data_IF_047343903029
#
_entry.id   IF_047343903029
#
_cell.length_a   1.000
_cell.length_b   1.000
_cell.length_c   1.000
_cell.angle_alpha   90.00
_cell.angle_beta   90.00
_cell.angle_gamma   90.00
#
_symmetry.space_group_name_H-M   'P 1'
#
loop_
_entity.id
_entity.type
_entity.pdbx_description
1 polymer ?
#
# COMPACT_ATOMS: atom_id res chain seq x y z
N UNK A 1 29.86 -45.45 23.94
CA UNK A 1 30.21 -43.61 24.03
C UNK A 1 30.72 -43.17 22.42
N UNK A 2 29.72 -42.42 22.11
CA UNK A 2 30.23 -41.17 21.75
C UNK A 2 29.23 -40.48 21.83
N UNK A 3 29.75 -39.00 22.45
CA UNK A 3 28.85 -37.94 22.15
C UNK A 3 28.95 -37.28 21.07
N UNK A 4 28.44 -37.03 19.84
CA UNK A 4 28.45 -35.66 19.00
C UNK A 4 27.66 -34.38 19.97
N UNK A 5 27.95 -33.43 20.32
CA UNK A 5 27.86 -32.54 20.67
C UNK A 5 27.81 -31.07 19.23
N UNK A 6 26.83 -31.45 18.33
CA UNK A 6 26.34 -30.54 17.48
C UNK A 6 25.43 -29.43 18.29
N UNK A 7 26.28 -28.14 18.86
CA UNK A 7 25.63 -27.17 18.92
C UNK A 7 24.49 -26.72 17.96
N UNK A 8 23.52 -25.99 18.38
CA UNK A 8 22.34 -25.42 17.23
C UNK A 8 23.41 -24.47 16.68
N UNK A 9 23.94 -24.08 15.73
CA UNK A 9 24.71 -22.71 15.24
C UNK A 9 23.24 -21.85 15.22
N UNK A 10 22.83 -20.70 16.57
CA UNK A 10 22.26 -19.78 16.32
C UNK A 10 22.42 -18.81 15.01
N UNK A 11 22.31 -19.57 13.79
CA UNK A 11 22.33 -17.93 12.94
C UNK A 11 20.74 -16.94 13.58
N UNK A 12 21.24 -16.77 14.89
CA UNK A 12 20.69 -14.76 15.13
C UNK A 12 21.05 -14.01 13.57
N UNK A 13 20.67 -14.28 12.15
CA UNK A 13 20.27 -12.99 11.41
C UNK A 13 20.17 -11.96 12.25
N UNK A 14 20.95 -11.10 12.40
CA UNK A 14 20.04 -9.87 12.94
C UNK A 14 19.66 -9.17 11.64
N UNK A 15 18.44 -8.76 11.94
CA UNK A 15 17.45 -8.43 11.26
C UNK A 15 17.73 -7.10 11.65
N UNK A 16 17.84 -6.77 9.79
CA UNK A 16 18.09 -5.32 9.75
C UNK A 16 16.44 -4.30 10.44
N UNK A 17 17.02 -3.69 11.22
CA UNK A 17 15.86 -2.74 12.06
C UNK A 17 16.21 -1.96 11.71
N UNK A 18 15.41 -1.69 10.14
CA UNK A 18 14.66 -0.22 10.00
C UNK A 18 13.05 -0.10 10.51
N UNK A 19 13.03 0.15 11.84
CA UNK A 19 12.36 1.10 12.25
C UNK A 19 11.10 2.21 10.83
N UNK A 20 9.59 1.81 10.67
CA UNK A 20 9.21 2.61 9.93
C UNK A 20 9.95 4.23 9.88
N UNK A 21 10.40 4.74 8.68
CA UNK A 21 11.12 5.69 8.65
C UNK A 21 10.70 7.21 9.43
N UNK A 22 11.77 7.29 10.72
CA UNK A 22 10.58 8.74 11.10
C UNK A 22 10.11 9.72 10.17
N UNK A 23 8.34 9.59 10.20
CA UNK A 23 8.53 10.47 8.61
C UNK A 23 6.99 10.02 7.87
N UNK A 24 7.00 8.44 8.18
CA UNK A 24 6.09 7.70 6.87
C UNK A 24 4.86 7.68 7.90
N UNK A 25 3.37 7.79 7.12
CA UNK A 25 2.33 7.95 7.20
C UNK A 25 1.61 6.61 6.43
N UNK A 26 1.19 5.79 7.36
CA UNK A 26 0.60 4.58 7.23
C UNK A 26 -1.00 4.51 7.30
N UNK A 27 -1.92 3.92 6.30
CA UNK A 27 -3.33 3.89 6.19
C UNK A 27 -3.73 3.85 7.34
N UNK A 28 -4.47 4.66 7.81
CA UNK A 28 -5.80 3.92 9.16
C UNK A 28 -6.20 2.37 9.38
N UNK A 29 -5.87 2.30 10.70
CA UNK A 29 -5.98 1.03 11.04
C UNK A 29 -4.64 -0.01 10.86
N UNK A 30 -3.79 0.31 9.99
CA UNK A 30 -2.86 -0.58 9.48
C UNK A 30 -1.38 -0.42 10.59
N UNK A 31 -0.31 -0.86 10.83
CA UNK A 31 0.91 -0.85 11.70
C UNK A 31 1.83 -2.21 10.82
N UNK A 32 3.05 -1.48 11.33
CA UNK A 32 4.38 -2.67 10.70
C UNK A 32 4.96 -2.67 12.89
N UNK A 33 4.71 -3.78 13.10
CA UNK A 33 5.47 -3.76 14.45
C UNK A 33 6.63 -5.51 14.03
N UNK A 34 7.67 -5.15 13.01
CA UNK A 34 7.99 -6.55 12.56
C UNK A 34 7.09 -7.44 11.84
N UNK A 35 5.71 -7.06 11.54
CA UNK A 35 5.14 -8.18 10.37
C UNK A 35 4.22 -6.93 10.37
N UNK A 36 3.04 -7.31 9.35
CA UNK A 36 2.42 -6.31 8.95
C UNK A 36 1.22 -7.11 9.67
N UNK A 37 0.40 -5.77 10.91
CA UNK A 37 -0.57 -6.25 11.93
C UNK A 37 -1.93 -5.00 11.08
N UNK A 38 -3.12 -5.49 11.54
CA UNK A 38 -4.40 -4.71 10.97
C UNK A 38 -5.09 -4.62 12.18
N UNK A 39 -5.95 -3.13 12.28
CA UNK A 39 -6.86 -3.64 13.01
C UNK A 39 -7.84 -3.84 12.72
N UNK A 40 -8.60 -5.10 14.03
CA UNK A 40 -10.08 -5.32 13.97
C UNK A 40 -10.80 -5.00 14.83
N UNK A 41 -11.91 -5.03 14.41
CA UNK A 41 -13.19 -4.79 15.40
C UNK A 41 -14.33 -5.98 15.37
N UNK A 42 -14.46 -5.98 16.31
CA UNK A 42 -15.22 -7.08 16.38
C UNK A 42 -16.98 -7.00 17.06
N UNK A 43 -17.63 -7.35 16.16
CA UNK A 43 -19.04 -7.27 16.66
C UNK A 43 -19.72 -6.47 17.77
N UNK A 44 -19.01 -7.03 19.17
CA UNK A 44 -19.40 -6.10 20.30
C UNK A 44 -18.57 -4.78 20.57
N UNK A 45 -17.85 -4.26 19.00
CA UNK A 45 -16.99 -2.93 19.34
C UNK A 45 -15.83 -3.17 19.94
N UNK A 46 -15.25 -4.23 20.21
CA UNK A 46 -14.16 -4.45 20.94
C UNK A 46 -13.14 -4.64 19.82
N UNK A 47 -11.46 -3.40 20.01
CA UNK A 47 -10.87 -3.62 19.02
C UNK A 47 -9.84 -4.52 19.49
N UNK A 48 -9.09 -5.07 18.39
CA UNK A 48 -7.70 -5.91 18.73
C UNK A 48 -6.95 -5.62 17.44
N UNK A 49 -5.48 -5.85 17.71
CA UNK A 49 -4.50 -5.91 16.72
C UNK A 49 -4.11 -7.50 16.17
N UNK A 50 -4.46 -7.79 14.97
CA UNK A 50 -4.10 -9.27 14.32
C UNK A 50 -3.15 -8.98 13.07
N UNK A 51 -2.34 -9.94 13.00
CA UNK A 51 -1.31 -9.82 12.00
C UNK A 51 -2.69 -10.06 10.78
N UNK A 52 -1.88 -9.52 9.54
CA UNK A 52 -2.23 -9.66 8.52
C UNK A 52 -1.59 -10.85 7.41
N UNK A 53 -2.72 -11.48 6.34
CA UNK A 53 -1.70 -12.33 5.64
C UNK A 53 -1.41 -12.40 4.79
N UNK A 54 -0.03 -12.28 4.59
CA UNK A 54 0.73 -12.12 3.50
C UNK A 54 0.91 -12.66 2.27
N UNK A 55 0.84 -14.30 2.81
CA UNK A 55 0.71 -15.74 1.88
C UNK A 55 -0.06 -15.46 0.93
N UNK A 56 0.08 -16.17 -0.05
CA UNK A 56 -0.61 -16.58 -1.82
C UNK A 56 -1.75 -17.43 -0.90
N UNK A 57 -3.04 -16.97 -1.39
CA UNK A 57 -4.24 -17.99 -1.15
C UNK A 57 -4.30 -19.00 -2.25
N UNK A 58 -4.04 -20.19 -1.56
CA UNK A 58 -3.69 -21.23 -1.94
C UNK A 58 -4.84 -21.83 -2.82
N UNK A 59 -6.23 -21.12 -1.93
CA UNK A 59 -7.56 -21.63 -2.72
C UNK A 59 -8.73 -20.73 -2.82
N UNK A 60 -7.75 -19.48 -3.49
CA UNK A 60 -8.73 -18.66 -4.56
C UNK A 60 -8.75 -18.86 -6.01
N UNK A 61 -9.90 -17.53 -6.65
CA UNK A 61 -9.64 -17.65 -7.94
C UNK A 61 -7.91 -17.21 -8.66
N UNK A 62 -7.62 -17.67 -9.76
CA UNK A 62 -6.58 -17.46 -10.72
C UNK A 62 -6.10 -15.84 -10.14
N UNK A 63 -5.19 -15.47 -9.73
CA UNK A 63 -5.47 -13.79 -9.92
C UNK A 63 -3.93 -13.96 -9.54
N UNK A 64 -3.61 -13.78 -11.19
CA UNK A 64 -1.79 -13.88 -12.01
C UNK A 64 -1.24 -12.50 -12.00
N UNK A 65 -2.02 -11.59 -11.68
CA UNK A 65 -1.12 -10.32 -10.86
C UNK A 65 -1.62 -9.63 -10.20
N UNK A 66 -2.22 -10.25 -9.15
CA UNK A 66 -2.43 -9.85 -7.88
C UNK A 66 -3.30 -8.28 -7.43
N UNK A 67 -4.24 -8.99 -8.45
CA UNK A 67 -5.39 -7.89 -8.25
C UNK A 67 -6.05 -8.37 -7.01
N UNK A 68 -6.77 -9.07 -6.78
CA UNK A 68 -7.73 -9.57 -6.07
C UNK A 68 -6.77 -10.50 -4.62
N UNK A 69 -5.73 -10.44 -4.73
CA UNK A 69 -4.76 -10.31 -3.42
C UNK A 69 -4.64 -8.78 -2.90
N UNK A 70 -4.29 -7.82 -3.64
CA UNK A 70 -4.42 -6.06 -3.16
C UNK A 70 -5.61 -6.00 -2.75
N UNK A 71 -7.08 -5.92 -3.61
CA UNK A 71 -8.50 -6.25 -2.74
C UNK A 71 -8.09 -6.49 -2.00
N UNK A 72 -8.00 -7.53 -1.61
CA UNK A 72 -8.89 -8.45 -0.05
C UNK A 72 -8.58 -8.28 1.11
N UNK A 73 -6.85 -7.62 0.92
CA UNK A 73 -6.07 -6.71 2.16
C UNK A 73 -6.40 -5.47 2.37
N UNK A 74 -6.47 -4.76 1.35
CA UNK A 74 -7.29 -3.42 1.41
C UNK A 74 -8.54 -3.13 2.02
N UNK A 75 -9.29 -4.24 1.83
CA UNK A 75 -10.61 -4.22 2.34
C UNK A 75 -10.60 -5.11 3.62
N UNK A 76 -9.95 -5.39 4.03
CA UNK A 76 -9.85 -6.04 4.85
C UNK A 76 -9.35 -5.12 6.17
N UNK A 77 -8.66 -4.15 5.20
CA UNK A 77 -8.01 -3.34 6.73
C UNK A 77 -8.92 -1.97 6.93
N UNK A 78 -9.35 -1.52 5.69
CA UNK A 78 -10.48 -0.74 5.52
C UNK A 78 -11.76 -0.74 6.34
N UNK A 79 -12.47 -1.82 6.37
CA UNK A 79 -13.88 -2.35 7.06
C UNK A 79 -13.62 -3.03 8.39
N UNK A 80 -12.10 -3.26 8.99
CA UNK A 80 -11.79 -3.50 9.97
C UNK A 80 -12.26 -4.79 10.72
N UNK A 81 -12.59 -5.46 9.60
CA UNK A 81 -13.04 -7.17 9.83
C UNK A 81 -12.52 -8.31 9.85
N UNK A 82 -12.78 -9.45 10.11
CA UNK A 82 -11.87 -10.60 10.15
C UNK A 82 -11.73 -10.98 8.81
N UNK A 83 -10.30 -11.44 8.53
CA UNK A 83 -10.05 -11.44 7.00
C UNK A 83 -10.62 -12.87 6.42
N UNK A 84 -11.20 -13.88 7.31
CA UNK A 84 -11.81 -15.62 6.87
C UNK A 84 -13.61 -14.73 6.29
N UNK A 85 -14.05 -13.29 6.96
CA UNK A 85 -15.19 -12.79 6.43
C UNK A 85 -15.39 -12.21 5.53
N UNK A 86 -14.39 -11.63 4.84
CA UNK A 86 -14.62 -10.77 3.48
C UNK A 86 -14.50 -12.15 2.20
N UNK A 87 -15.78 -12.10 1.52
CA UNK A 87 -16.09 -13.25 0.45
C UNK A 87 -15.84 -12.27 -0.87
N UNK A 88 -14.61 -12.78 -1.55
CA UNK A 88 -15.00 -11.88 -3.17
C UNK A 88 -16.09 -12.40 -4.04
N UNK A 89 -16.56 -11.90 -5.26
CA UNK A 89 -17.81 -12.70 -5.93
C UNK A 89 -16.91 -13.54 -6.37
N UNK A 90 -17.43 -14.69 -6.88
CA UNK A 90 -17.32 -16.02 -7.13
C UNK A 90 -16.94 -15.94 -8.24
N UNK A 91 -17.00 -15.11 -9.61
CA UNK A 91 -16.34 -14.84 -11.06
C UNK A 91 -15.91 -13.60 -10.57
N UNK A 92 -14.41 -13.90 -10.88
CA UNK A 92 -13.67 -12.61 -11.11
C UNK A 92 -12.93 -12.82 -12.41
N UNK A 93 -12.71 -11.54 -12.84
CA UNK A 93 -12.21 -11.33 -13.98
C UNK A 93 -10.81 -11.46 -13.80
N UNK A 94 -9.60 -12.55 -14.23
CA UNK A 94 -8.11 -12.89 -14.10
C UNK A 94 -7.64 -11.58 -14.37
N UNK A 95 -7.85 -10.62 -14.87
CA UNK A 95 -6.98 -9.29 -15.24
C UNK A 95 -7.84 -8.50 -15.24
N UNK A 96 -8.54 -7.92 -14.07
CA UNK A 96 -9.60 -6.88 -14.20
C UNK A 96 -8.41 -5.61 -15.19
N UNK A 97 -9.51 -4.47 -15.36
CA UNK A 97 -9.23 -3.20 -15.91
C UNK A 97 -8.91 -2.22 -14.90
N UNK A 98 -8.47 -1.14 -14.74
CA UNK A 98 -8.95 -0.64 -13.51
C UNK A 98 -10.20 0.15 -13.91
N UNK A 99 -11.03 0.50 -14.63
CA UNK A 99 -12.36 0.56 -14.35
C UNK A 99 -13.76 -0.21 -13.75
N UNK A 100 -12.66 -1.75 -13.77
CA UNK A 100 -13.49 -3.07 -13.71
C UNK A 100 -13.48 -3.07 -11.90
N UNK A 101 -12.20 -3.04 -11.68
CA UNK A 101 -11.57 -2.82 -10.56
C UNK A 101 -12.42 -2.16 -9.49
N UNK A 102 -12.54 -1.03 -10.04
CA UNK A 102 -12.91 -0.09 -9.26
C UNK A 102 -14.86 -0.07 -9.36
N UNK A 103 -15.21 -1.12 -10.43
CA UNK A 103 -16.49 -1.18 -10.30
C UNK A 103 -17.09 -2.43 -9.16
N UNK A 104 -16.34 -3.17 -9.19
CA UNK A 104 -16.19 -4.15 -7.98
C UNK A 104 -15.71 -4.10 -6.81
N UNK A 105 -14.40 -2.79 -6.69
CA UNK A 105 -14.92 -2.30 -5.35
C UNK A 105 -16.02 -1.51 -4.84
N UNK A 106 -15.82 -0.60 -5.62
CA UNK A 106 -17.67 0.11 -5.06
C UNK A 106 -18.90 -0.90 -4.16
N UNK A 107 -19.05 -2.13 -5.13
CA UNK A 107 -19.89 -2.66 -4.44
C UNK A 107 -19.49 -3.77 -3.64
N UNK A 108 -18.26 -4.07 -3.13
CA UNK A 108 -17.30 -4.73 -2.16
C UNK A 108 -17.54 -3.62 -0.86
N UNK A 109 -17.34 -2.25 -0.86
CA UNK A 109 -16.87 -1.30 -0.06
C UNK A 109 -18.03 -0.04 0.17
N UNK A 110 -18.99 -0.58 -0.11
CA UNK A 110 -20.14 0.33 0.03
C UNK A 110 -20.51 2.10 0.54
N UNK A 111 -19.51 1.93 1.58
CA UNK A 111 -18.93 2.75 2.45
C UNK A 111 -17.77 3.93 1.88
N UNK A 112 -17.22 3.14 1.12
CA UNK A 112 -16.41 4.46 0.39
C UNK A 112 -16.22 4.95 -0.61
N UNK A 113 -15.77 5.77 -1.04
CA UNK A 113 -15.78 6.63 -2.12
C UNK A 113 -14.59 5.87 -3.35
N UNK A 114 -15.01 5.17 -4.13
CA UNK A 114 -13.90 4.85 -5.43
C UNK A 114 -14.03 5.46 -6.29
N UNK A 115 -12.90 5.06 -6.45
CA UNK A 115 -12.66 6.29 -8.13
C UNK A 115 -11.63 6.01 -9.02
N UNK A 116 -11.36 5.85 -10.70
CA UNK A 116 -10.63 5.32 -10.74
C UNK A 116 -9.98 6.61 -11.57
N UNK A 117 -8.87 5.85 -12.01
CA UNK A 117 -7.76 7.18 -12.63
C UNK A 117 -6.56 6.75 -13.59
N UNK A 118 -6.97 7.31 -14.84
CA UNK A 118 -6.16 6.36 -16.03
C UNK A 118 -5.14 7.60 -16.03
N UNK A 119 -3.59 7.41 -15.14
CA UNK A 119 -2.87 8.42 -15.77
C UNK A 119 -2.60 9.38 -15.41
N UNK A 120 -2.61 10.46 -14.29
CA UNK A 120 -2.57 11.93 -14.00
C UNK A 120 -1.21 12.07 -13.21
N UNK A 121 -0.39 13.52 -13.43
CA UNK A 121 0.44 13.72 -12.92
C UNK A 121 -0.08 13.70 -11.07
N UNK A 122 -1.18 14.04 -11.28
CA UNK A 122 -1.32 14.55 -9.63
C UNK A 122 -1.67 12.77 -8.78
N UNK A 123 -1.82 11.91 -9.45
CA UNK A 123 -2.12 10.35 -9.02
C UNK A 123 -1.51 10.55 -7.49
N UNK A 124 -0.35 10.52 -7.55
CA UNK A 124 0.63 9.87 -6.11
C UNK A 124 0.05 10.94 -5.25
N UNK A 125 -0.14 12.50 -5.07
CA UNK A 125 -1.26 13.53 -4.76
C UNK A 125 -2.32 12.63 -4.11
N UNK A 126 -3.44 12.40 -5.24
CA UNK A 126 -4.18 11.71 -4.82
C UNK A 126 -4.34 10.11 -4.18
N UNK A 127 -3.32 9.84 -4.11
CA UNK A 127 -3.27 8.37 -3.23
C UNK A 127 -2.88 9.29 -1.76
N UNK A 128 -2.04 9.67 -1.71
CA UNK A 128 -1.92 10.10 -0.53
C UNK A 128 -3.07 11.02 0.24
N UNK A 129 -3.52 12.09 -0.65
CA UNK A 129 -4.98 12.05 -0.09
C UNK A 129 -5.84 11.32 0.86
N UNK A 130 -6.13 10.18 -0.19
CA UNK A 130 -6.69 9.12 0.33
C UNK A 130 -6.95 8.54 1.80
N UNK A 131 -5.17 7.95 1.48
CA UNK A 131 -4.72 8.17 2.79
C UNK A 131 -4.99 8.69 4.24
N UNK A 132 -4.58 9.79 4.13
CA UNK A 132 -5.18 10.76 4.88
C UNK A 132 -6.76 11.12 5.34
N UNK A 133 -7.53 10.42 4.69
CA UNK A 133 -8.74 10.36 4.48
C UNK A 133 -9.42 9.08 4.89
N UNK A 134 -8.52 8.14 5.57
CA UNK A 134 -8.49 6.66 6.47
C UNK A 134 -8.51 5.76 5.32
N UNK A 135 -8.36 6.12 4.29
CA UNK A 135 -8.67 5.17 2.64
C UNK A 135 -7.05 4.70 2.31
N UNK A 136 -7.08 4.07 1.35
CA UNK A 136 -5.75 3.24 0.39
C UNK A 136 -5.92 3.97 -1.28
N UNK A 137 -4.98 3.65 -2.02
CA UNK A 137 -5.41 3.20 -3.04
C UNK A 137 -4.75 1.92 -3.64
N UNK A 138 -5.14 1.06 -4.92
CA UNK A 138 -4.91 0.52 -5.60
C UNK A 138 -4.10 0.80 -6.85
N UNK A 139 -3.03 0.68 -7.21
CA UNK A 139 -2.18 0.46 -8.28
C UNK A 139 -1.80 -0.51 -9.35
N UNK A 140 -1.95 -0.37 -10.56
CA UNK A 140 -1.94 -0.80 -11.69
C UNK A 140 -0.16 -0.91 -12.73
N UNK A 141 0.46 -1.94 -12.04
CA UNK A 141 2.21 -1.02 -12.86
C UNK A 141 2.77 -2.03 -13.80
N UNK A 142 3.46 -1.62 -14.25
CA UNK A 142 4.15 -2.80 -15.33
C UNK A 142 5.71 -2.05 -15.14
N UNK A 143 6.21 -2.88 -15.14
CA UNK A 143 7.83 -2.95 -14.60
C UNK A 143 8.29 -4.14 -15.70
N UNK A 144 9.64 -4.44 -16.14
CA UNK A 144 10.08 -5.05 -17.31
C UNK A 144 10.54 -6.26 -16.78
N UNK A 145 11.49 -5.72 -14.88
CA UNK A 145 12.21 -6.84 -14.09
C UNK A 145 11.41 -8.00 -13.32
N UNK A 146 9.62 -7.39 -13.40
CA UNK A 146 8.85 -8.15 -12.56
C UNK A 146 8.38 -9.30 -13.38
N UNK A 147 8.56 -11.00 -12.94
CA UNK A 147 8.08 -12.00 -13.71
C UNK A 147 6.94 -12.33 -13.23
N UNK A 148 5.87 -11.60 -14.67
CA UNK A 148 4.49 -11.74 -14.87
C UNK A 148 4.15 -12.73 -15.74
N UNK A 149 2.60 -13.37 -16.33
CA UNK A 149 2.09 -13.98 -17.22
C UNK A 149 1.81 -13.16 -18.70
N UNK A 150 2.19 -11.93 -18.10
CA UNK A 150 2.42 -10.70 -19.74
C UNK A 150 3.78 -9.90 -18.69
N UNK A 151 4.55 -9.66 -19.73
CA UNK A 151 5.74 -9.18 -19.31
C UNK A 151 5.48 -7.84 -18.24
N UNK A 152 5.78 -7.91 -17.13
CA UNK A 152 6.00 -6.92 -16.30
C UNK A 152 4.30 -6.17 -15.74
N UNK A 153 3.30 -6.65 -16.13
CA UNK A 153 2.33 -6.04 -15.16
C UNK A 153 2.29 -6.78 -13.91
N UNK A 154 1.66 -6.29 -12.53
CA UNK A 154 1.18 -6.34 -11.46
C UNK A 154 0.51 -5.29 -10.56
N UNK A 155 -0.63 -5.40 -9.57
CA UNK A 155 -1.01 -4.79 -8.81
C UNK A 155 -0.27 -4.40 -7.44
N UNK A 156 -0.38 -3.43 -6.85
CA UNK A 156 0.28 -2.75 -5.49
C UNK A 156 -0.59 -2.12 -5.00
N UNK A 157 -1.18 -2.76 -3.39
CA UNK A 157 -1.69 -1.74 -2.74
C UNK A 157 -0.71 -0.43 -1.46
N UNK A 158 -1.35 0.50 -2.16
CA UNK A 158 -0.70 1.55 -1.34
C UNK A 158 -1.37 1.48 0.14
N UNK A 159 -0.35 1.28 1.15
CA UNK A 159 -0.26 0.97 2.25
C UNK A 159 0.17 2.81 2.89
N UNK A 160 0.65 3.82 2.45
CA UNK A 160 0.76 4.72 3.12
C UNK A 160 1.30 5.37 2.25
N UNK A 161 2.37 6.57 2.94
CA UNK A 161 3.14 7.75 1.71
C UNK A 161 4.39 8.13 2.78
N UNK A 162 5.34 8.83 2.31
CA UNK A 162 6.48 9.51 2.42
C UNK A 162 6.19 11.22 2.61
N UNK A 163 6.07 11.97 3.35
CA UNK A 163 5.65 13.18 2.93
C UNK A 163 6.87 13.72 2.67
N UNK A 164 6.66 14.69 1.48
CA UNK A 164 7.49 16.29 1.03
C UNK A 164 8.15 16.69 3.06
N UNK A 165 9.34 16.29 3.30
CA UNK A 165 9.57 17.30 5.30
C UNK A 165 9.78 18.57 4.05
N UNK A 166 9.09 20.01 4.79
CA UNK A 166 9.80 21.00 4.55
C UNK A 166 10.66 21.61 5.20
N UNK A 167 12.00 21.77 3.59
CA UNK A 167 13.12 22.03 4.09
C UNK A 167 13.28 22.41 5.04
N UNK A 168 14.26 22.45 6.34
CA UNK A 168 14.17 22.78 7.25
C UNK A 168 14.74 24.41 6.92
N UNK A 169 14.06 25.21 7.93
CA UNK A 169 13.97 27.04 7.31
C UNK A 169 15.89 27.04 8.15
N UNK A 170 16.26 27.60 7.23
CA UNK A 170 18.05 27.91 7.75
C UNK A 170 17.47 29.31 7.88
N UNK A 171 17.28 29.45 9.10
CA UNK A 171 17.25 31.02 9.85
C UNK A 171 17.47 32.40 9.51
N UNK A 172 16.99 32.33 8.17
CA UNK A 172 16.99 33.63 7.94
C UNK A 172 15.43 34.05 7.36
N UNK A 173 14.11 33.26 7.49
CA UNK A 173 12.90 33.86 6.59
C UNK A 173 12.24 33.95 8.36
N UNK A 174 12.38 35.55 7.93
CA UNK A 174 11.25 36.60 8.54
C UNK A 174 9.56 36.30 8.34
N UNK A 175 9.11 35.75 9.97
CA UNK A 175 7.89 35.53 9.67
C UNK A 175 6.74 36.52 9.45
N UNK A 176 6.74 36.35 7.70
CA UNK A 176 5.68 37.07 7.43
C UNK A 176 4.19 36.12 8.23
N UNK A 177 3.80 36.94 9.17
CA UNK A 177 2.41 36.57 9.58
C UNK A 177 1.04 36.67 8.51
N UNK A 178 1.45 35.70 7.81
CA UNK A 178 -0.19 35.78 6.95
C UNK A 178 -0.46 33.85 7.32
N UNK A 179 -1.19 33.80 8.40
CA UNK A 179 -2.42 32.23 8.78
C UNK A 179 -3.38 32.04 7.25
N UNK A 180 -2.96 31.28 6.76
CA UNK A 180 -3.79 30.47 6.29
C UNK A 180 -5.23 30.00 6.83
N UNK A 181 -6.49 30.94 6.11
CA UNK A 181 -7.24 30.84 7.56
C UNK A 181 -7.83 28.95 7.32
N UNK A 182 -7.83 28.45 8.41
CA UNK A 182 -8.29 26.89 8.17
C UNK A 182 -9.27 26.36 7.09
N UNK A 183 -9.14 25.60 6.57
CA UNK A 183 -10.03 25.36 5.38
C UNK A 183 -9.22 24.55 4.16
N UNK A 184 -8.72 23.20 4.29
CA UNK A 184 -7.75 22.74 3.12
C UNK A 184 -6.40 23.19 3.08
N UNK A 185 -6.20 22.25 3.84
CA UNK A 185 -4.24 22.03 3.77
C UNK A 185 -3.91 21.95 2.35
N UNK A 186 -3.48 22.11 1.32
CA UNK A 186 -3.12 21.90 0.13
C UNK A 186 -1.92 20.99 0.43
N UNK A 187 -2.29 19.29 0.52
CA UNK A 187 -1.27 18.85 0.82
C UNK A 187 -0.24 19.07 -0.74
N UNK A 188 1.22 18.75 -0.28
CA UNK A 188 2.29 18.74 -1.01
C UNK A 188 2.29 17.26 -1.95
N UNK A 189 2.94 17.40 -2.72
CA UNK A 189 2.94 15.93 -3.39
C UNK A 189 4.07 15.09 -2.72
N UNK A 190 3.46 13.95 -1.96
CA UNK A 190 4.42 13.26 -1.31
C UNK A 190 5.63 12.72 -2.41
N UNK A 191 6.75 12.34 -1.52
CA UNK A 191 7.64 12.20 -1.47
C UNK A 191 7.89 10.74 -2.70
N UNK A 192 7.34 9.86 -1.68
CA UNK A 192 7.11 8.48 -2.40
C UNK A 192 5.76 7.94 -1.30
N UNK A 193 5.11 7.15 -2.80
CA UNK A 193 3.59 5.65 -1.84
C UNK A 193 4.63 4.76 -1.30
N UNK A 194 4.35 4.53 -0.50
CA UNK A 194 4.45 3.12 0.17
C UNK A 194 3.48 1.83 0.07
N UNK A 195 3.84 0.74 -1.00
CA UNK A 195 3.17 0.18 -1.62
C UNK A 195 3.47 -1.28 -1.16
N UNK A 196 2.52 -2.22 -0.90
CA UNK A 196 2.91 -3.59 -1.10
C UNK A 196 2.76 -4.69 -2.41
N UNK A 197 3.34 -4.45 -3.41
CA UNK A 197 2.95 -5.19 -4.81
C UNK A 197 2.81 -6.90 -4.48
N UNK A 198 1.81 -7.34 -5.14
CA UNK A 198 1.29 -8.76 -5.22
C UNK A 198 3.05 -9.87 -5.91
N UNK A 199 3.08 -10.56 -4.88
CA UNK A 199 4.03 -11.96 -5.70
C UNK A 199 5.05 -11.50 -6.16
N UNK A 200 5.59 -10.33 -5.72
CA UNK A 200 7.40 -10.04 -6.06
C UNK A 200 8.02 -11.11 -6.12
N UNK A 201 8.33 -11.84 -7.08
CA UNK A 201 9.48 -12.39 -7.38
C UNK A 201 10.95 -11.69 -7.14
N UNK A 202 10.81 -10.51 -7.02
CA UNK A 202 11.60 -9.56 -6.53
C UNK A 202 12.68 -10.06 -5.78
N UNK A 203 13.38 -10.34 -5.74
CA UNK A 203 14.29 -11.39 -4.11
C UNK A 203 14.61 -10.49 -2.88
N UNK A 204 14.22 -9.19 -2.78
CA UNK A 204 14.47 -8.48 -1.79
C UNK A 204 12.80 -7.91 -1.60
N UNK A 205 11.59 -8.52 -1.93
CA UNK A 205 10.58 -8.51 -1.45
C UNK A 205 10.21 -8.88 0.03
N UNK A 206 11.47 -8.50 0.64
CA UNK A 206 11.21 -9.41 2.42
C UNK A 206 9.87 -8.81 3.49
N UNK A 207 8.65 -8.60 2.61
CA UNK A 207 7.54 -8.43 3.04
C UNK A 207 7.50 -7.10 3.71
N UNK A 208 7.86 -6.13 3.59
CA UNK A 208 8.21 -4.51 3.61
C UNK A 208 7.77 -4.19 2.39
N UNK A 209 7.21 -2.26 2.69
CA UNK A 209 6.77 -1.45 1.57
C UNK A 209 7.34 -1.59 0.93
N UNK A 210 7.26 -1.25 -0.46
CA UNK A 210 7.96 -1.19 -1.70
C UNK A 210 7.73 0.37 -1.85
N UNK A 211 8.79 1.46 -2.02
CA UNK A 211 8.62 2.84 -2.72
C UNK A 211 8.65 3.00 -3.84
N UNK A 212 7.66 3.55 -4.37
CA UNK A 212 7.15 3.93 -5.41
C UNK A 212 7.81 5.17 -5.71
N UNK A 213 8.17 6.35 -6.54
CA UNK A 213 8.68 7.30 -6.58
C UNK A 213 7.86 7.77 -7.97
N UNK A 214 7.97 8.79 -8.16
CA UNK A 214 7.40 9.84 -9.48
C UNK A 214 7.91 10.58 -9.55
N UNK A 215 8.57 11.19 -10.46
CA UNK A 215 9.85 12.17 -10.75
C UNK A 215 8.93 13.50 -11.39
N UNK A 216 9.29 14.45 -11.39
CA UNK A 216 8.91 15.85 -11.89
C UNK A 216 8.56 15.99 -13.23
N UNK A 217 10.15 14.66 -13.91
CA UNK A 217 10.02 14.21 -15.51
C UNK A 217 8.86 13.84 -15.85
N UNK A 218 7.76 13.06 -14.95
CA UNK A 218 6.84 12.11 -14.86
C UNK A 218 7.43 10.02 -14.83
N UNK A 219 8.95 10.53 -14.65
CA UNK A 219 9.37 8.77 -14.58
C UNK A 219 8.84 8.03 -13.53
N UNK A 220 8.80 7.05 -13.31
CA UNK A 220 8.29 6.25 -12.40
C UNK A 220 9.06 5.48 -12.16
N UNK A 221 9.47 4.96 -10.58
CA UNK A 221 10.59 4.05 -10.46
C UNK A 221 9.70 3.62 -8.77
N UNK A 222 10.72 2.04 -9.00
CA UNK A 222 10.04 1.20 -7.66
C UNK A 222 11.66 1.02 -6.83
N UNK A 223 11.12 0.81 -5.49
CA UNK A 223 12.63 0.79 -4.90
C UNK A 223 12.02 -0.59 -3.32
N UNK A 224 12.70 -1.55 -3.27
CA UNK A 224 12.78 -2.48 -2.64
C UNK A 224 13.51 -2.36 -1.05
N UNK A 225 13.32 -2.56 -0.03
CA UNK A 225 14.11 -2.31 1.21
C UNK A 225 15.61 -2.21 1.02
N UNK A 226 16.22 -3.67 -0.14
CA UNK A 226 17.23 -3.38 -0.07
C UNK A 226 18.10 -3.90 -1.77
N UNK A 227 16.99 -3.03 -2.44
CA UNK A 227 16.97 -3.35 -3.92
C UNK A 227 17.49 -2.18 -4.88
N UNK A 228 17.87 -1.85 -6.15
CA UNK A 228 18.22 -1.32 -7.09
C UNK A 228 16.80 -0.31 -7.14
N UNK A 229 16.61 1.17 -7.35
CA UNK A 229 16.00 2.10 -8.01
C UNK A 229 15.29 0.91 -10.10
N UNK A 230 14.45 0.96 -9.87
CA UNK A 230 13.74 -0.08 -11.05
C UNK A 230 12.73 0.59 -11.90
N UNK A 231 13.16 0.96 -13.55
CA UNK A 231 12.09 1.80 -13.79
C UNK A 231 10.71 1.32 -13.94
N UNK A 232 9.45 1.61 -13.81
CA UNK A 232 8.07 1.32 -13.91
C UNK A 232 7.48 2.32 -14.48
N UNK A 233 6.36 1.76 -15.49
CA UNK A 233 5.14 2.69 -16.02
C UNK A 233 4.03 2.19 -15.27
N UNK A 234 3.34 3.58 -14.65
CA UNK A 234 1.89 3.55 -14.14
C UNK A 234 1.08 3.51 -15.35
N UNK A 235 0.38 2.72 -14.89
CA UNK A 235 -0.70 2.16 -16.07
C UNK A 235 -2.08 2.80 -15.54
N UNK A 236 -2.66 2.48 -13.91
CA UNK A 236 -3.48 3.53 -13.51
C UNK A 236 -3.67 3.27 -12.46
N UNK A 237 -4.92 3.72 -11.34
CA UNK A 237 -5.42 3.93 -10.04
C UNK A 237 -6.63 3.74 -9.31
N UNK A 238 -6.71 3.16 -8.66
CA UNK A 238 -8.23 2.97 -7.62
C UNK A 238 -7.98 3.86 -6.99
N UNK A 239 -8.54 5.23 -6.26
CA UNK A 239 -8.25 5.77 -4.94
C UNK A 239 -9.87 5.06 -4.10
N UNK A 240 -9.97 4.81 -2.96
CA UNK A 240 -10.44 4.39 -2.19
C UNK A 240 -10.24 5.33 -1.05
N UNK A 241 -11.48 6.48 -0.73
CA UNK A 241 -11.54 7.39 0.59
C UNK A 241 -12.48 7.64 1.44
N UNK A 242 -12.68 7.73 2.50
CA UNK A 242 -13.65 7.76 3.41
C UNK A 242 -15.04 8.09 2.75
N UNK A 243 -16.53 7.59 2.68
CA UNK A 243 -17.71 8.44 2.31
C UNK A 243 -17.97 9.48 2.81
N UNK A 244 -18.10 10.75 3.01
CA UNK A 244 -18.57 11.71 3.76
C UNK A 244 -19.70 11.42 4.10
N UNK A 245 -20.17 11.52 5.41
CA UNK A 245 -21.79 11.42 5.86
C UNK A 245 -22.89 12.27 5.00
N UNK A 246 -24.24 11.54 4.43
CA UNK A 246 -24.81 12.51 3.69
C UNK A 246 -25.61 13.54 4.67
N UNK A 247 -25.25 15.11 3.95
CA UNK A 247 -25.67 16.24 4.99
C UNK A 247 -27.03 16.13 4.97
#
# INVERSE_FOLDING_TARGET
MQKSNLAPEQYEREIPLEPASPGQRLMGGLRFDGHWQYRRCTQAGKTSWTQLPMAFDLVGPADPYGAWWCVRRCAVVLEQHHWLFLQLPAQLPPLPGVQELAQILDVLLPDWDVQAHFQCAQTPLLCAQAVEQEGSALLMLESPECDGPKPGIFWAWVVGYEPELPLSCTDDCVASEALPSAGVQAMAAPKALLALPFGSTLPWSSGYATRIQVHADGSCHLHGADGPWLPCQWLGTVTLAARPPPA
#
